data_IF_674395097718
#
_entry.id   IF_674395097718
#
_cell.length_a   1.000
_cell.length_b   1.000
_cell.length_c   1.000
_cell.angle_alpha   90.00
_cell.angle_beta   90.00
_cell.angle_gamma   90.00
#
_symmetry.space_group_name_H-M   'P 1'
#
loop_
_entity.id
_entity.type
_entity.pdbx_description
1 polymer ?
#
# COMPACT_ATOMS: atom_id res chain seq x y z
N UNK A 1 28.29 14.02 0.87
CA UNK A 1 26.36 13.75 0.86
C UNK A 1 26.25 12.68 1.59
N UNK A 2 25.65 12.81 2.96
CA UNK A 2 25.90 11.70 3.99
C UNK A 2 25.03 10.42 3.05
N UNK A 3 25.27 9.10 3.11
CA UNK A 3 24.16 7.77 2.57
C UNK A 3 23.11 7.56 3.25
N UNK A 4 23.27 7.84 4.80
CA UNK A 4 22.55 7.40 5.86
C UNK A 4 21.21 8.85 5.65
N UNK A 5 21.56 9.79 5.18
CA UNK A 5 20.40 10.43 5.38
C UNK A 5 19.68 10.37 4.26
N UNK A 6 19.78 9.38 3.04
CA UNK A 6 19.40 9.05 2.57
C UNK A 6 18.36 7.01 2.82
N UNK A 7 18.51 7.35 3.78
CA UNK A 7 17.74 5.68 4.54
C UNK A 7 16.32 5.85 4.28
N UNK A 8 15.92 5.27 3.27
CA UNK A 8 14.48 5.31 3.29
C UNK A 8 13.42 4.15 3.69
N UNK A 9 14.47 3.43 4.73
CA UNK A 9 13.34 2.29 5.61
C UNK A 9 13.14 3.10 6.77
N UNK A 10 13.84 3.64 7.40
CA UNK A 10 12.98 4.19 8.72
C UNK A 10 11.74 5.38 8.16
N UNK A 11 11.86 5.76 7.50
CA UNK A 11 10.53 6.75 6.78
C UNK A 11 9.77 6.13 6.17
N UNK A 12 9.85 4.81 5.50
CA UNK A 12 8.79 3.82 5.21
C UNK A 12 7.73 3.17 5.99
N UNK A 13 8.82 3.20 7.71
CA UNK A 13 8.04 2.25 8.73
C UNK A 13 7.12 3.86 9.23
N UNK A 14 7.95 5.26 9.37
CA UNK A 14 6.53 5.99 9.50
C UNK A 14 5.59 5.87 8.71
N UNK A 15 5.37 5.84 7.06
CA UNK A 15 3.89 5.60 6.67
C UNK A 15 4.07 7.14 6.01
N UNK A 16 2.93 7.26 4.99
CA UNK A 16 2.17 8.42 4.01
C UNK A 16 1.53 8.29 4.02
N UNK A 17 0.80 9.54 3.91
CA UNK A 17 -1.17 9.44 3.49
C UNK A 17 -1.03 10.24 1.78
N UNK A 18 -1.85 8.56 1.54
CA UNK A 18 -2.46 8.84 0.33
C UNK A 18 -3.50 9.54 0.29
N UNK A 19 -3.93 10.34 -0.38
CA UNK A 19 -4.92 11.31 -0.55
C UNK A 19 -5.83 10.55 -2.39
N UNK A 20 -7.13 10.23 -1.80
CA UNK A 20 -7.62 8.99 -2.73
C UNK A 20 -8.77 9.61 -4.18
N UNK A 21 -7.80 9.50 -5.09
CA UNK A 21 -8.75 10.43 -6.43
C UNK A 21 -9.83 8.84 -6.78
N UNK A 22 -11.19 9.52 -7.67
CA UNK A 22 -12.02 8.94 -8.25
C UNK A 22 -11.43 8.66 -10.14
N UNK A 23 -11.87 7.31 -10.24
CA UNK A 23 -11.80 6.91 -11.12
C UNK A 23 -12.05 8.24 -12.11
N UNK A 24 -12.58 9.39 -11.84
CA UNK A 24 -12.65 10.52 -13.14
C UNK A 24 -11.23 11.67 -12.79
N UNK A 25 -10.71 11.59 -11.75
CA UNK A 25 -9.23 11.95 -11.12
C UNK A 25 -9.44 13.03 -10.62
N UNK A 26 -10.60 13.10 -9.80
CA UNK A 26 -11.05 14.05 -8.66
C UNK A 26 -10.56 13.67 -7.09
N UNK A 27 -10.63 14.49 -6.73
CA UNK A 27 -10.52 14.09 -5.24
C UNK A 27 -11.54 13.51 -4.46
N UNK A 28 -11.59 11.84 -3.91
CA UNK A 28 -12.81 11.14 -3.08
C UNK A 28 -12.90 12.26 -1.64
N UNK A 29 -14.46 13.00 -1.94
CA UNK A 29 -14.61 13.79 -0.48
C UNK A 29 -15.60 13.08 0.15
N UNK A 30 -15.64 13.04 1.72
CA UNK A 30 -16.29 12.63 2.31
C UNK A 30 -17.64 13.47 2.47
N UNK A 31 -18.37 13.71 3.41
CA UNK A 31 -20.02 14.09 3.26
C UNK A 31 -19.26 15.63 4.05
N UNK A 32 -18.15 15.87 5.00
CA UNK A 32 -18.00 17.03 5.25
C UNK A 32 -16.82 17.65 4.57
N UNK A 33 -16.82 17.33 3.32
CA UNK A 33 -16.26 17.88 2.39
C UNK A 33 -14.70 17.86 2.16
N UNK A 34 -14.40 16.55 3.00
CA UNK A 34 -12.46 16.49 4.09
C UNK A 34 -12.28 15.18 2.42
N UNK A 35 -10.97 15.34 2.23
CA UNK A 35 -10.70 14.16 1.55
C UNK A 35 -10.35 13.00 2.23
N UNK A 36 -11.24 11.83 1.14
CA UNK A 36 -10.70 10.28 1.51
C UNK A 36 -9.30 9.99 1.71
N UNK A 37 -8.72 9.29 3.16
CA UNK A 37 -7.42 9.43 2.61
C UNK A 37 -6.85 7.84 2.81
N UNK A 38 -5.81 7.38 2.85
CA UNK A 38 -4.87 5.98 3.45
C UNK A 38 -3.61 6.30 3.68
N UNK A 39 -3.71 5.72 5.01
CA UNK A 39 -2.41 5.99 5.64
C UNK A 39 -1.30 4.60 5.59
N UNK A 40 -0.26 4.42 3.92
CA UNK A 40 0.25 3.21 3.84
C UNK A 40 1.70 3.05 4.52
N UNK A 41 2.03 2.25 4.78
CA UNK A 41 3.64 2.11 5.01
C UNK A 41 4.31 2.23 3.33
N UNK A 42 5.70 2.51 3.55
CA UNK A 42 7.08 2.53 1.51
C UNK A 42 7.25 0.77 1.74
N UNK A 43 7.71 0.89 0.65
CA UNK A 43 7.77 -0.49 -0.28
C UNK A 43 9.13 -0.48 0.56
N UNK A 44 10.21 -0.18 1.07
CA UNK A 44 11.34 -0.68 1.93
C UNK A 44 11.08 -0.98 3.34
N UNK A 45 9.69 -0.41 4.02
CA UNK A 45 9.36 -0.64 5.39
C UNK A 45 9.44 -2.08 5.88
N UNK A 46 9.72 -2.98 7.26
CA UNK A 46 9.87 -3.96 7.78
C UNK A 46 9.08 -4.65 6.94
N UNK A 47 7.79 -4.22 7.67
CA UNK A 47 6.37 -4.93 7.50
C UNK A 47 6.31 -5.23 5.46
N UNK A 48 6.87 -4.48 4.78
CA UNK A 48 6.50 -4.97 3.73
C UNK A 48 7.65 -5.80 2.88
N UNK A 49 8.78 -5.63 3.39
CA UNK A 49 10.26 -6.30 3.27
C UNK A 49 10.12 -7.84 3.64
N UNK A 50 9.52 -7.82 4.86
CA UNK A 50 8.94 -9.27 5.48
C UNK A 50 8.12 -10.30 4.40
N UNK A 51 6.83 -9.81 4.18
CA UNK A 51 6.25 -9.96 3.05
C UNK A 51 7.01 -10.25 1.69
N UNK A 52 7.50 -9.28 0.93
CA UNK A 52 8.41 -9.59 0.11
C UNK A 52 9.28 -11.00 0.02
N UNK A 53 9.59 -11.03 1.54
CA UNK A 53 10.63 -12.08 1.78
C UNK A 53 10.09 -13.79 1.57
N UNK A 54 8.78 -13.21 2.20
CA UNK A 54 7.63 -14.68 2.30
C UNK A 54 7.72 -15.01 1.15
N UNK A 55 7.11 -14.23 -0.01
CA UNK A 55 6.61 -14.27 -1.15
C UNK A 55 8.01 -15.13 -1.94
N UNK A 56 9.21 -14.42 -2.18
CA UNK A 56 10.61 -15.25 -2.73
C UNK A 56 11.48 -16.58 -2.15
N UNK A 57 10.93 -16.46 -0.75
CA UNK A 57 10.83 -17.89 -0.34
C UNK A 57 9.82 -18.80 -0.80
N UNK A 58 8.29 -18.35 -0.90
CA UNK A 58 7.63 -19.50 -1.67
C UNK A 58 8.35 -19.76 -2.94
N UNK A 59 8.47 -19.01 -3.84
CA UNK A 59 9.12 -19.28 -5.03
C UNK A 59 10.33 -19.80 -5.05
N UNK A 60 11.16 -20.07 -4.82
CA UNK A 60 12.34 -20.50 -4.09
C UNK A 60 12.15 -22.42 -3.95
N UNK A 61 10.85 -22.68 -2.82
CA UNK A 61 10.30 -23.68 -2.80
C UNK A 61 9.45 -24.05 -3.82
N UNK A 62 8.66 -23.36 -4.56
CA UNK A 62 7.89 -23.82 -5.75
C UNK A 62 8.95 -24.52 -6.71
N UNK A 63 9.71 -23.81 -7.02
CA UNK A 63 11.01 -24.33 -8.02
C UNK A 63 11.72 -25.34 -7.55
N UNK A 64 11.81 -26.10 -6.40
CA UNK A 64 12.46 -27.24 -5.64
C UNK A 64 11.50 -28.52 -5.68
N UNK A 65 9.91 -28.28 -6.36
CA UNK A 65 9.10 -29.26 -6.56
C UNK A 65 7.94 -28.63 -5.44
N UNK A 66 7.39 -27.44 -5.43
CA UNK A 66 6.50 -27.50 -4.70
C UNK A 66 5.62 -27.13 -5.52
N UNK A 67 3.80 -26.24 -5.44
CA UNK A 67 2.90 -25.86 -6.27
C UNK A 67 3.34 -24.85 -6.95
N UNK A 68 3.21 -25.09 -8.21
CA UNK A 68 3.00 -23.65 -9.51
C UNK A 68 2.65 -21.99 -8.80
N UNK A 69 3.48 -21.63 -9.29
CA UNK A 69 3.07 -19.89 -8.95
C UNK A 69 1.95 -19.54 -10.08
N UNK A 70 0.72 -19.72 -9.43
CA UNK A 70 -0.44 -18.87 -10.54
C UNK A 70 -0.35 -17.86 -10.83
N UNK A 71 -0.79 -16.70 -11.64
CA UNK A 71 -1.24 -15.26 -12.07
C UNK A 71 -1.68 -14.83 -11.31
N UNK A 72 -3.05 -16.15 -10.82
CA UNK A 72 -4.00 -15.50 -9.52
C UNK A 72 -3.18 -15.31 -8.22
N UNK A 73 -2.53 -16.37 -7.95
CA UNK A 73 -1.90 -16.14 -6.53
C UNK A 73 -1.06 -14.87 -6.63
N UNK A 74 -0.13 -15.06 -7.55
CA UNK A 74 0.49 -13.23 -7.69
C UNK A 74 -0.45 -12.02 -7.41
N UNK A 75 -1.73 -12.16 -7.95
CA UNK A 75 -2.50 -10.78 -7.99
C UNK A 75 -3.24 -10.79 -6.27
N UNK A 76 -3.30 -12.12 -5.30
CA UNK A 76 -3.81 -12.25 -4.17
C UNK A 76 -2.30 -11.83 -3.49
N UNK A 77 -1.20 -11.98 -4.02
CA UNK A 77 -0.07 -11.89 -2.86
C UNK A 77 -0.05 -10.18 -2.71
N UNK A 78 -0.05 -9.76 -4.28
CA UNK A 78 0.08 -8.52 -4.20
C UNK A 78 -0.97 -7.28 -3.35
N UNK A 79 -2.24 -7.48 -3.39
CA UNK A 79 -2.89 -7.58 -2.47
C UNK A 79 -3.10 -7.41 -1.17
N UNK A 80 -2.53 -8.67 -0.35
CA UNK A 80 -2.15 -9.44 0.89
C UNK A 80 -1.38 -7.91 1.26
N UNK A 81 -0.15 -7.76 0.52
CA UNK A 81 1.40 -6.92 0.36
C UNK A 81 0.71 -5.55 0.76
N UNK A 82 -0.73 -4.83 0.03
CA UNK A 82 -1.15 -3.24 0.08
C UNK A 82 -1.75 -3.62 1.64
N UNK A 83 -2.06 -4.56 1.56
CA UNK A 83 -3.53 -4.65 3.00
C UNK A 83 -2.24 -4.52 3.87
N UNK A 84 -1.24 -5.10 3.90
CA UNK A 84 -0.75 -5.18 5.19
C UNK A 84 0.30 -3.71 5.62
N UNK A 85 0.67 -2.98 3.95
CA UNK A 85 1.02 -1.66 4.35
C UNK A 85 0.34 -0.74 5.30
N UNK A 86 -1.06 -1.13 4.70
CA UNK A 86 -2.36 -0.07 4.65
C UNK A 86 -2.40 -0.03 7.16
N UNK A 87 -1.83 1.07 7.06
CA UNK A 87 -2.17 1.35 8.96
C UNK A 87 -3.35 1.88 9.32
N UNK A 88 -3.77 3.03 8.65
CA UNK A 88 -5.20 3.45 8.49
C UNK A 88 -5.46 3.97 7.27
N UNK A 89 -6.72 4.53 7.35
CA UNK A 89 -8.26 5.40 6.43
C UNK A 89 -8.62 6.00 7.40
N UNK A 90 -9.21 7.17 6.52
CA UNK A 90 -10.15 8.23 6.73
C UNK A 90 -10.67 8.25 5.83
N UNK A 91 -12.75 8.21 6.12
CA UNK A 91 -13.47 8.77 5.35
C UNK A 91 -13.65 6.90 4.23
N UNK A 92 -13.62 6.08 4.36
CA UNK A 92 -13.80 4.80 3.52
C UNK A 92 -15.08 4.58 4.28
N UNK A 93 -16.06 4.76 3.28
CA UNK A 93 -17.80 4.22 3.45
C UNK A 93 -17.72 2.92 2.28
N UNK A 94 -18.30 2.17 2.44
CA UNK A 94 -18.66 0.89 1.57
C UNK A 94 -19.84 0.29 2.07
N UNK A 95 -21.09 0.28 1.00
CA UNK A 95 -22.41 0.16 0.93
C UNK A 95 -23.35 0.62 2.10
N UNK A 96 -22.41 2.01 2.53
CA UNK A 96 -23.24 2.90 3.45
C UNK A 96 -22.85 2.75 5.03
N UNK A 97 -21.76 1.99 4.88
CA UNK A 97 -21.14 1.58 6.24
C UNK A 97 -20.00 2.42 6.66
N UNK A 98 -19.65 3.04 7.64
CA UNK A 98 -18.13 3.17 7.95
C UNK A 98 -16.84 2.20 7.64
N UNK A 99 -16.60 2.07 6.96
CA UNK A 99 -15.60 0.44 7.12
C UNK A 99 -14.39 0.36 7.86
N UNK A 100 -13.95 0.22 9.57
CA UNK A 100 -13.03 -0.38 10.10
C UNK A 100 -11.76 -0.62 9.35
N UNK A 101 -10.55 -0.06 9.54
CA UNK A 101 -9.62 -0.01 8.94
C UNK A 101 -8.64 -1.37 9.95
N UNK A 102 -8.77 -2.80 8.68
CA UNK A 102 -8.11 -3.57 8.96
C UNK A 102 -7.90 -4.50 7.95
N UNK A 103 -6.93 -5.50 8.07
CA UNK A 103 -6.49 -6.08 7.21
C UNK A 103 -7.39 -7.06 5.71
N UNK A 104 -8.40 -7.55 6.69
CA UNK A 104 -9.20 -8.08 6.11
C UNK A 104 -10.33 -6.98 4.86
N UNK A 105 -10.71 -6.03 5.55
CA UNK A 105 -11.16 -4.96 4.58
C UNK A 105 -10.53 -4.48 3.48
N UNK A 106 -9.00 -4.27 3.91
CA UNK A 106 -8.01 -3.72 2.94
C UNK A 106 -8.14 -4.53 1.85
N UNK A 107 -7.86 -5.71 2.01
CA UNK A 107 -7.89 -7.09 0.95
C UNK A 107 -9.06 -6.64 0.09
N UNK A 108 -10.46 -6.52 0.92
CA UNK A 108 -11.41 -6.34 0.24
C UNK A 108 -11.86 -5.26 -0.65
N UNK A 109 -11.33 -3.91 -0.23
CA UNK A 109 -11.41 -2.61 -0.86
C UNK A 109 -10.40 -2.79 -2.43
N UNK A 110 -9.45 -3.56 -2.25
CA UNK A 110 -8.15 -3.57 -3.13
C UNK A 110 -8.18 -5.11 -4.23
N UNK A 111 -9.38 -5.44 -3.59
CA UNK A 111 -10.13 -6.62 -4.60
C UNK A 111 -10.88 -5.87 -5.46
N UNK A 112 -12.04 -5.18 -4.92
CA UNK A 112 -13.44 -4.93 -5.36
C UNK A 112 -12.84 -3.64 -6.53
N UNK A 113 -12.64 -2.84 -6.03
CA UNK A 113 -11.79 -1.45 -6.71
C UNK A 113 -10.48 -1.52 -7.17
N UNK A 114 -10.20 -1.42 -8.19
CA UNK A 114 -8.63 -1.70 -8.95
C UNK A 114 -8.16 -0.51 -8.96
N UNK A 115 -9.03 0.84 -9.15
CA UNK A 115 -8.57 1.73 -9.07
C UNK A 115 -8.12 2.26 -8.02
N UNK A 116 -8.44 1.67 -6.88
CA UNK A 116 -7.80 2.20 -5.58
C UNK A 116 -6.54 1.53 -5.80
N UNK A 117 -6.87 0.29 -5.92
CA UNK A 117 -5.35 -0.49 -6.21
C UNK A 117 -4.00 0.05 -6.88
N UNK A 118 -4.64 0.77 -8.07
CA UNK A 118 -3.44 1.20 -8.47
C UNK A 118 -3.05 2.55 -8.14
N UNK A 119 -3.23 3.11 -7.68
CA UNK A 119 -3.04 4.25 -7.03
C UNK A 119 -2.27 4.28 -5.65
N UNK A 120 -2.73 2.91 -5.01
CA UNK A 120 -1.79 2.15 -3.61
C UNK A 120 -0.21 1.81 -4.11
N UNK A 121 -0.66 1.17 -5.42
CA UNK A 121 0.62 0.52 -6.25
C UNK A 121 1.58 1.32 -6.59
N UNK A 122 0.74 2.76 -7.47
CA UNK A 122 1.67 3.89 -7.73
C UNK A 122 2.16 4.61 -6.51
N UNK A 123 1.84 5.26 -5.27
CA UNK A 123 2.08 5.30 -4.37
C UNK A 123 3.14 4.94 -3.60
N UNK A 124 3.44 3.63 -3.36
CA UNK A 124 4.25 2.57 -2.31
C UNK A 124 5.33 2.60 -3.72
N UNK A 125 5.44 2.54 -4.96
CA UNK A 125 6.21 2.51 -5.86
C UNK A 125 7.48 3.50 -5.46
N UNK A 126 6.69 4.59 -5.75
CA UNK A 126 7.31 6.01 -5.27
C UNK A 126 7.95 6.26 -4.03
N UNK A 127 8.89 6.19 -4.04
CA UNK A 127 9.98 5.99 -2.98
C UNK A 127 10.59 7.48 -2.59
N UNK A 128 10.25 8.16 -3.12
CA UNK A 128 10.46 9.50 -3.15
C UNK A 128 9.23 10.10 -1.68
N UNK A 129 7.98 9.40 -2.19
CA UNK A 129 6.78 10.20 -1.46
C UNK A 129 7.16 9.86 0.38
N UNK A 130 8.38 9.33 0.49
CA UNK A 130 8.37 8.93 1.81
C UNK A 130 9.75 10.01 2.58
N UNK A 131 10.35 10.34 1.37
CA UNK A 131 11.25 10.99 1.69
C UNK A 131 11.17 12.47 2.43
N UNK A 132 11.42 12.91 3.54
CA UNK A 132 11.09 14.26 3.69
C UNK A 132 11.55 15.17 2.84
N UNK A 133 11.17 16.27 2.45
CA UNK A 133 10.94 17.52 1.56
C UNK A 133 12.16 18.34 1.66
N UNK A 134 13.41 18.07 1.55
CA UNK A 134 14.43 18.85 1.14
C UNK A 134 14.04 20.47 1.33
N UNK A 135 14.50 20.83 2.42
CA UNK A 135 14.49 22.49 2.08
C UNK A 135 14.84 22.96 0.72
N UNK A 136 13.98 23.55 -0.12
CA UNK A 136 14.46 24.58 -1.13
C UNK A 136 15.41 25.24 -0.65
N UNK A 137 16.49 24.71 -1.02
CA UNK A 137 17.67 26.37 -1.25
C UNK A 137 17.31 27.30 -1.70
#
# INVERSE_FOLDING_TARGET
MDLSTLDTSALANEGAVLELRGPDGNPVLQEDNSPVSITLLGEDSDVVTKHNNGIANQFLRSATGGPAITAEASKDNEIAKFAKATVSWNGIVLDGEALACNEANAKLIYRRFSWIRDQVRAFMGDRARFLPTSPKT
#
